data_IF_435617279108
#
_entry.id   IF_435617279108
#
_cell.length_a   1.000
_cell.length_b   1.000
_cell.length_c   1.000
_cell.angle_alpha   90.00
_cell.angle_beta   90.00
_cell.angle_gamma   90.00
#
_symmetry.space_group_name_H-M   'P 1'
#
loop_
_entity.id
_entity.type
_entity.pdbx_description
1 polymer ?
#
# COMPACT_ATOMS: atom_id res chain seq x y z
N UNK A 1 50.74 -25.18 118.84
CA UNK A 1 51.39 -24.13 118.08
C UNK A 1 52.00 -24.37 116.75
N UNK A 2 53.19 -25.22 116.46
CA UNK A 2 53.62 -25.75 115.34
C UNK A 2 52.76 -26.62 114.59
N UNK A 3 52.40 -27.70 115.17
CA UNK A 3 51.82 -28.36 113.97
C UNK A 3 50.25 -28.11 113.27
N UNK A 4 49.61 -26.99 114.11
CA UNK A 4 48.77 -26.68 113.20
C UNK A 4 49.16 -25.73 112.26
N UNK A 5 50.33 -25.04 112.01
CA UNK A 5 50.50 -24.28 111.08
C UNK A 5 50.99 -25.12 109.86
N UNK A 6 51.65 -25.95 110.37
CA UNK A 6 51.99 -27.01 108.73
C UNK A 6 51.03 -27.49 108.04
N UNK A 7 49.86 -28.23 109.08
CA UNK A 7 48.19 -28.26 108.57
C UNK A 7 47.60 -27.51 107.43
N UNK A 8 47.83 -25.91 108.60
CA UNK A 8 47.60 -25.09 107.73
C UNK A 8 48.33 -24.91 106.36
N UNK A 9 49.51 -24.67 106.26
CA UNK A 9 50.08 -24.81 104.75
C UNK A 9 50.04 -25.74 103.96
N UNK A 10 50.17 -26.18 104.59
CA UNK A 10 49.32 -27.86 103.39
C UNK A 10 48.09 -27.63 102.90
N UNK A 11 47.22 -27.19 103.46
CA UNK A 11 45.98 -27.00 103.38
C UNK A 11 45.73 -25.80 102.30
N UNK A 12 46.81 -24.61 102.60
CA UNK A 12 46.96 -23.47 101.49
C UNK A 12 47.35 -23.88 100.06
N UNK A 13 48.57 -24.76 100.56
CA UNK A 13 49.01 -24.98 98.87
C UNK A 13 47.80 -26.02 98.14
N UNK A 14 47.16 -27.00 98.73
CA UNK A 14 46.17 -27.69 98.40
C UNK A 14 44.96 -26.91 97.52
N UNK A 15 44.97 -25.74 97.91
CA UNK A 15 43.93 -24.77 98.06
C UNK A 15 44.29 -23.83 97.08
N UNK A 16 45.94 -23.61 96.64
CA UNK A 16 46.72 -22.90 95.52
C UNK A 16 46.28 -23.69 94.26
N UNK A 17 46.65 -25.13 94.65
CA UNK A 17 46.89 -26.31 93.43
C UNK A 17 45.35 -25.62 92.44
N UNK A 18 44.33 -26.14 93.52
CA UNK A 18 42.91 -26.01 92.70
C UNK A 18 42.43 -24.90 92.02
N UNK A 19 42.84 -23.04 92.68
CA UNK A 19 42.83 -22.55 92.16
C UNK A 19 43.85 -22.04 90.85
N UNK A 20 44.88 -22.69 90.80
CA UNK A 20 45.89 -22.49 89.32
C UNK A 20 45.05 -23.91 88.52
N UNK A 21 44.84 -24.45 88.62
CA UNK A 21 43.70 -25.55 87.87
C UNK A 21 42.19 -24.75 87.52
N UNK A 22 41.91 -24.44 87.86
CA UNK A 22 40.62 -23.63 87.81
C UNK A 22 41.36 -22.72 86.87
N UNK A 23 41.85 -21.64 86.69
CA UNK A 23 42.32 -20.52 86.02
C UNK A 23 43.20 -21.11 84.97
N UNK A 24 43.51 -22.48 84.60
CA UNK A 24 43.98 -23.00 83.72
C UNK A 24 42.96 -22.88 82.99
N UNK A 25 41.76 -23.78 83.62
CA UNK A 25 40.24 -24.31 82.73
C UNK A 25 39.21 -22.89 82.57
N UNK A 26 39.64 -22.06 82.83
CA UNK A 26 39.08 -20.85 82.76
C UNK A 26 39.45 -19.80 81.52
N UNK A 27 40.83 -20.10 81.24
CA UNK A 27 41.62 -19.73 80.17
C UNK A 27 41.43 -20.05 79.03
N UNK A 28 41.64 -21.28 79.26
CA UNK A 28 40.41 -22.61 77.74
C UNK A 28 39.62 -22.48 77.80
N UNK A 29 38.73 -21.99 78.26
CA UNK A 29 37.00 -21.89 78.23
C UNK A 29 36.94 -20.64 77.56
N UNK A 30 37.74 -19.71 78.34
CA UNK A 30 37.72 -18.27 77.06
C UNK A 30 38.34 -18.60 75.96
N UNK A 31 39.48 -18.89 75.72
CA UNK A 31 39.89 -19.27 74.27
C UNK A 31 38.74 -20.09 73.42
N UNK A 32 37.97 -20.77 73.95
CA UNK A 32 37.20 -21.51 73.19
C UNK A 32 36.57 -20.92 72.77
N UNK A 33 35.68 -19.99 73.49
CA UNK A 33 34.35 -18.61 73.62
C UNK A 33 34.80 -17.80 72.40
N UNK A 34 36.17 -17.14 72.37
CA UNK A 34 36.73 -16.75 71.63
C UNK A 34 36.89 -17.32 70.54
N UNK A 35 37.83 -18.18 70.18
CA UNK A 35 36.91 -19.02 68.90
C UNK A 35 35.53 -19.62 67.93
N UNK A 36 35.04 -19.67 69.07
CA UNK A 36 33.54 -19.95 68.66
C UNK A 36 33.09 -18.48 67.93
N UNK A 37 33.30 -17.21 68.84
CA UNK A 37 32.53 -15.72 68.46
C UNK A 37 33.31 -15.35 67.19
N UNK A 38 34.31 -16.09 67.03
CA UNK A 38 35.45 -15.84 65.11
C UNK A 38 34.51 -16.74 63.87
N UNK A 39 34.23 -18.20 64.58
CA UNK A 39 33.72 -18.70 63.58
C UNK A 39 32.37 -18.15 63.47
N UNK A 40 32.02 -18.06 64.25
CA UNK A 40 30.25 -17.46 64.18
C UNK A 40 30.12 -16.18 63.08
N UNK A 41 31.01 -15.07 63.37
CA UNK A 41 31.33 -14.10 62.74
C UNK A 41 31.27 -14.46 61.01
N UNK A 42 32.26 -15.06 60.75
CA UNK A 42 32.93 -15.90 59.49
C UNK A 42 31.91 -16.49 58.84
N UNK A 43 31.04 -17.45 59.74
CA UNK A 43 29.77 -18.11 59.36
C UNK A 43 28.62 -17.19 58.86
N UNK A 44 28.73 -15.99 59.34
CA UNK A 44 27.80 -14.67 59.54
C UNK A 44 27.67 -14.12 58.10
N UNK A 45 28.98 -13.89 57.83
CA UNK A 45 29.94 -13.18 56.73
C UNK A 45 29.58 -14.01 55.24
N UNK A 46 29.86 -15.49 55.52
CA UNK A 46 29.36 -16.48 54.14
C UNK A 46 27.85 -16.49 54.28
N UNK A 47 27.62 -16.56 54.91
CA UNK A 47 25.97 -16.49 54.75
C UNK A 47 25.38 -15.47 54.18
N UNK A 48 26.00 -14.54 54.59
CA UNK A 48 25.46 -12.77 53.97
C UNK A 48 26.06 -13.30 52.17
N UNK A 49 27.36 -13.64 52.10
CA UNK A 49 27.86 -13.58 50.58
C UNK A 49 26.98 -14.24 49.98
N UNK A 50 26.40 -15.61 50.38
CA UNK A 50 25.74 -16.82 49.82
C UNK A 50 24.20 -15.56 49.36
N UNK A 51 23.78 -15.30 50.43
CA UNK A 51 22.58 -14.66 49.99
C UNK A 51 22.57 -13.12 48.78
N UNK A 52 23.96 -12.70 49.04
CA UNK A 52 24.17 -11.77 47.83
C UNK A 52 24.03 -12.21 46.34
N UNK A 53 24.84 -13.87 46.35
CA UNK A 53 25.09 -14.48 45.29
C UNK A 53 23.33 -15.21 44.99
N UNK A 54 22.45 -15.85 45.73
CA UNK A 54 21.20 -15.96 45.58
C UNK A 54 20.44 -14.99 44.79
N UNK A 55 19.78 -13.49 45.43
CA UNK A 55 19.89 -12.56 45.34
C UNK A 55 20.20 -11.95 43.67
N UNK A 56 21.55 -12.15 43.42
CA UNK A 56 22.30 -11.72 41.76
C UNK A 56 21.68 -12.91 40.86
N UNK A 57 21.67 -14.09 41.18
CA UNK A 57 21.31 -15.24 40.64
C UNK A 57 19.53 -15.14 40.18
N UNK A 58 18.80 -14.71 40.97
CA UNK A 58 17.29 -14.30 40.62
C UNK A 58 17.10 -13.27 39.70
N UNK A 59 18.02 -12.48 39.84
CA UNK A 59 18.11 -11.36 39.12
C UNK A 59 18.18 -11.23 37.98
N UNK A 60 19.71 -11.99 37.63
CA UNK A 60 19.88 -12.61 36.45
C UNK A 60 18.77 -13.64 35.54
N UNK A 61 18.34 -14.59 36.55
CA UNK A 61 17.39 -15.50 35.84
C UNK A 61 16.00 -14.75 35.05
N UNK A 62 15.44 -13.62 35.80
CA UNK A 62 14.56 -12.90 35.30
C UNK A 62 14.94 -11.94 34.30
N UNK A 63 16.07 -11.20 34.33
CA UNK A 63 16.82 -10.71 32.58
C UNK A 63 16.64 -11.30 31.75
N UNK A 64 17.16 -12.87 32.25
CA UNK A 64 16.71 -13.71 31.35
C UNK A 64 15.55 -14.22 30.24
N UNK A 65 14.65 -14.52 31.32
CA UNK A 65 13.91 -14.86 30.88
C UNK A 65 12.97 -13.93 30.39
N UNK A 66 12.91 -12.22 30.79
CA UNK A 66 12.24 -11.03 30.08
C UNK A 66 12.91 -10.89 28.76
N UNK A 67 14.09 -10.56 28.63
CA UNK A 67 14.94 -11.00 26.99
C UNK A 67 14.43 -12.27 25.38
N UNK A 68 14.37 -13.25 26.66
CA UNK A 68 13.19 -14.36 26.12
C UNK A 68 12.52 -13.99 25.24
N UNK A 69 11.35 -13.72 26.40
CA UNK A 69 10.10 -13.13 25.60
C UNK A 69 9.50 -12.57 25.23
N UNK A 70 10.57 -11.24 25.06
CA UNK A 70 11.16 -10.00 24.38
C UNK A 70 11.66 -10.31 22.56
N UNK A 71 11.87 -11.70 23.10
CA UNK A 71 12.65 -12.07 21.59
C UNK A 71 11.69 -12.60 20.55
N UNK A 72 10.32 -13.46 21.36
CA UNK A 72 9.32 -13.94 20.44
C UNK A 72 8.65 -12.64 19.42
N UNK A 73 8.53 -11.45 20.04
CA UNK A 73 8.10 -10.43 19.34
C UNK A 73 8.67 -10.15 18.19
N UNK A 74 9.88 -10.59 17.77
CA UNK A 74 11.07 -10.36 16.60
C UNK A 74 11.49 -11.57 15.55
N UNK A 75 10.67 -12.36 15.87
CA UNK A 75 10.59 -14.02 15.27
C UNK A 75 11.68 -15.19 15.92
N UNK A 76 11.92 -16.25 15.42
CA UNK A 76 12.85 -17.07 15.65
C UNK A 76 14.26 -16.69 15.89
N UNK A 77 15.23 -16.39 16.97
CA UNK A 77 16.29 -16.49 17.05
C UNK A 77 17.02 -17.47 16.73
N UNK A 78 17.91 -17.22 16.30
CA UNK A 78 19.28 -18.39 15.88
C UNK A 78 19.20 -19.51 17.23
N UNK A 79 19.37 -20.44 16.67
CA UNK A 79 19.82 -21.86 17.88
C UNK A 79 20.97 -21.65 18.35
N UNK A 80 21.27 -21.61 20.24
CA UNK A 80 22.43 -21.41 20.50
C UNK A 80 23.43 -22.63 19.77
N UNK A 81 24.17 -22.38 19.53
CA UNK A 81 25.43 -23.27 18.91
C UNK A 81 26.83 -23.02 19.44
N UNK A 82 27.52 -24.04 19.98
CA UNK A 82 28.49 -23.70 21.00
C UNK A 82 29.52 -22.66 20.36
N UNK A 83 29.14 -22.57 18.78
CA UNK A 83 29.88 -21.48 18.25
C UNK A 83 30.08 -20.03 18.25
N UNK A 84 28.65 -20.12 18.78
CA UNK A 84 28.40 -18.31 19.13
C UNK A 84 29.55 -17.67 20.43
N UNK A 85 30.20 -16.95 20.13
CA UNK A 85 31.01 -16.53 20.46
C UNK A 85 30.57 -14.72 20.86
N UNK A 86 30.23 -14.64 22.12
CA UNK A 86 30.43 -12.79 22.67
C UNK A 86 30.50 -11.47 21.78
N UNK A 87 32.08 -12.29 21.38
CA UNK A 87 32.45 -11.05 20.68
C UNK A 87 31.43 -11.02 19.21
N UNK A 88 31.28 -11.93 18.89
CA UNK A 88 30.04 -12.29 17.20
C UNK A 88 29.10 -11.61 17.41
N UNK A 89 28.59 -12.20 18.06
CA UNK A 89 27.27 -11.13 18.43
C UNK A 89 26.92 -10.23 19.00
N UNK A 90 28.01 -9.51 19.11
CA UNK A 90 28.63 -8.06 19.58
C UNK A 90 28.56 -7.33 18.13
N UNK A 91 29.56 -7.92 17.37
CA UNK A 91 29.77 -7.24 16.12
C UNK A 91 28.33 -7.69 14.80
N UNK A 92 27.52 -7.91 15.07
CA UNK A 92 26.18 -8.51 14.48
C UNK A 92 25.13 -7.32 15.29
N UNK A 93 25.17 -6.79 16.21
CA UNK A 93 24.43 -6.03 17.22
C UNK A 93 24.81 -4.84 16.81
N UNK A 94 26.85 -4.51 16.23
CA UNK A 94 26.77 -3.09 16.00
C UNK A 94 26.70 -3.12 14.28
N UNK A 95 26.75 -4.39 13.33
CA UNK A 95 26.40 -3.89 11.89
C UNK A 95 25.00 -3.93 11.54
N UNK A 96 23.86 -4.83 12.81
CA UNK A 96 22.59 -4.21 12.34
C UNK A 96 22.28 -3.00 12.65
N UNK A 97 22.96 -1.95 14.16
CA UNK A 97 22.24 -0.57 14.84
C UNK A 97 22.72 0.37 13.65
N UNK A 98 24.30 -0.19 12.63
CA UNK A 98 24.80 0.60 11.50
C UNK A 98 24.10 0.75 10.23
N UNK A 99 23.49 -0.61 10.14
CA UNK A 99 21.74 -0.75 8.83
C UNK A 99 21.00 0.42 9.30
N UNK A 100 20.88 -0.21 10.62
CA UNK A 100 19.56 0.75 11.16
C UNK A 100 19.58 2.53 11.24
N UNK A 101 20.45 2.49 11.30
CA UNK A 101 21.59 4.00 11.69
C UNK A 101 21.26 5.06 9.97
N UNK A 102 21.62 4.10 9.06
CA UNK A 102 21.55 4.06 7.42
C UNK A 102 20.12 4.29 6.95
N UNK A 103 19.32 3.84 7.37
CA UNK A 103 17.48 4.21 7.03
C UNK A 103 17.28 5.21 8.29
N UNK A 104 18.07 5.34 9.36
CA UNK A 104 17.40 6.68 9.83
C UNK A 104 17.36 8.31 9.06
N UNK A 105 16.84 9.37 9.00
CA UNK A 105 15.16 9.68 9.99
C UNK A 105 14.51 8.84 8.93
N UNK A 106 13.67 7.66 9.58
CA UNK A 106 12.21 7.08 8.37
C UNK A 106 11.52 7.84 9.13
N UNK A 107 10.79 8.45 7.61
CA UNK A 107 10.12 8.93 7.80
C UNK A 107 8.43 8.45 7.63
N UNK A 108 7.93 8.83 9.03
CA UNK A 108 6.78 7.67 9.49
C UNK A 108 5.65 8.82 8.66
N UNK A 109 5.47 10.08 7.66
CA UNK A 109 4.26 10.86 7.59
C UNK A 109 4.40 10.29 5.88
N UNK A 110 5.56 9.52 5.51
CA UNK A 110 5.27 8.82 4.34
C UNK A 110 4.05 7.95 4.23
N UNK A 111 3.73 7.40 5.19
CA UNK A 111 2.24 6.45 5.35
C UNK A 111 1.31 7.10 5.22
N UNK A 112 0.58 8.04 5.46
CA UNK A 112 -0.31 9.22 6.01
C UNK A 112 -0.37 10.24 4.40
N UNK A 113 1.18 10.08 4.00
CA UNK A 113 1.60 11.32 2.53
C UNK A 113 0.75 9.90 1.55
N UNK A 114 1.34 8.85 1.04
CA UNK A 114 0.52 7.86 0.50
C UNK A 114 -0.34 7.57 0.49
N UNK A 115 -1.05 7.26 1.29
CA UNK A 115 -3.00 7.34 1.83
C UNK A 115 -3.02 8.55 1.35
N UNK A 116 -2.36 9.82 1.40
CA UNK A 116 -3.31 11.06 0.89
C UNK A 116 -3.47 11.14 -1.03
N UNK A 117 -1.78 10.68 -1.17
CA UNK A 117 -1.66 11.02 -2.43
C UNK A 117 -2.60 10.17 -3.33
N UNK A 118 -2.53 8.66 -2.85
CA UNK A 118 -3.48 7.48 -3.32
C UNK A 118 -4.91 7.84 -3.58
N UNK A 119 -5.48 8.95 -2.63
CA UNK A 119 -6.82 8.94 -2.44
C UNK A 119 -7.05 10.07 -3.86
N UNK A 120 -6.25 10.72 -4.10
CA UNK A 120 -5.95 11.90 -5.27
C UNK A 120 -6.23 11.20 -6.46
N UNK A 121 -5.32 10.41 -6.36
CA UNK A 121 -4.62 9.28 -7.81
C UNK A 121 -6.22 8.77 -8.08
N UNK A 122 -6.89 8.12 -7.26
CA UNK A 122 -8.23 6.85 -7.75
C UNK A 122 -9.26 8.34 -7.89
N UNK A 123 -9.40 9.09 -7.39
CA UNK A 123 -10.45 10.36 -7.96
C UNK A 123 -10.09 10.65 -9.40
N UNK A 124 -8.84 11.27 -9.66
CA UNK A 124 -7.83 11.44 -10.89
C UNK A 124 -8.38 10.62 -11.84
N UNK A 125 -8.33 9.43 -11.78
CA UNK A 125 -8.04 8.09 -12.43
C UNK A 125 -10.16 8.15 -12.50
N UNK A 126 -10.72 7.92 -11.74
CA UNK A 126 -12.07 7.72 -12.13
C UNK A 126 -12.69 8.83 -12.64
N UNK A 127 -12.23 10.17 -12.61
CA UNK A 127 -12.34 11.34 -13.28
C UNK A 127 -12.12 10.82 -14.87
N UNK A 128 -10.95 10.34 -15.23
CA UNK A 128 -10.30 10.34 -15.85
C UNK A 128 -11.12 9.04 -17.00
N UNK A 129 -11.54 8.06 -16.19
CA UNK A 129 -12.22 7.14 -17.19
C UNK A 129 -13.79 7.49 -17.58
N UNK A 130 -14.28 8.16 -16.56
CA UNK A 130 -15.17 8.86 -16.56
C UNK A 130 -15.04 9.75 -18.70
N UNK A 131 -14.67 10.54 -18.50
CA UNK A 131 -14.03 11.42 -19.32
C UNK A 131 -13.60 10.73 -21.05
N UNK A 132 -13.25 9.37 -20.69
CA UNK A 132 -13.09 8.71 -21.90
C UNK A 132 -14.72 7.98 -22.33
N UNK A 133 -15.30 7.65 -21.10
CA UNK A 133 -16.89 6.97 -21.51
C UNK A 133 -17.61 8.07 -22.54
N UNK A 134 -17.47 9.11 -21.49
CA UNK A 134 -18.24 10.13 -22.59
C UNK A 134 -17.67 10.31 -23.94
N UNK A 135 -16.26 10.69 -23.74
CA UNK A 135 -15.85 10.99 -25.28
C UNK A 135 -16.16 9.93 -26.38
N UNK A 136 -16.24 8.48 -26.13
CA UNK A 136 -16.80 7.49 -26.82
C UNK A 136 -18.44 7.38 -27.33
N UNK A 137 -19.15 7.78 -25.97
CA UNK A 137 -20.42 7.91 -26.70
C UNK A 137 -20.53 8.84 -27.20
N UNK A 138 -19.98 10.17 -27.06
CA UNK A 138 -20.04 11.56 -27.91
C UNK A 138 -19.89 11.18 -29.54
N UNK A 139 -19.21 10.58 -30.31
CA UNK A 139 -18.43 9.92 -31.30
C UNK A 139 -19.28 8.36 -31.39
N UNK A 140 -19.77 7.68 -31.05
CA UNK A 140 -21.03 6.65 -31.01
C UNK A 140 -22.26 7.64 -31.73
N UNK A 141 -22.46 8.19 -30.94
CA UNK A 141 -23.70 9.31 -31.15
C UNK A 141 -23.29 9.96 -32.47
N UNK A 142 -22.33 11.22 -32.32
CA UNK A 142 -22.01 11.25 -34.05
C UNK A 142 -21.88 10.51 -35.19
N UNK A 143 -21.93 9.40 -34.84
CA UNK A 143 -21.45 8.12 -36.34
C UNK A 143 -23.39 7.72 -36.67
N UNK A 144 -23.38 7.66 -35.39
CA UNK A 144 -25.56 6.70 -35.23
C UNK A 144 -26.30 8.47 -36.22
N UNK A 145 -25.78 9.85 -35.59
CA UNK A 145 -26.47 10.95 -36.32
C UNK A 145 -25.76 10.69 -37.88
N UNK A 146 -24.83 10.67 -38.39
CA UNK A 146 -24.38 10.80 -40.14
C UNK A 146 -25.00 9.53 -40.65
N UNK A 147 -25.33 8.57 -40.32
CA UNK A 147 -25.82 7.35 -40.42
C UNK A 147 -27.52 7.70 -40.67
N UNK A 148 -28.11 8.39 -39.89
CA UNK A 148 -29.18 8.43 -39.94
C UNK A 148 -29.76 9.84 -41.45
N UNK A 149 -28.97 10.85 -40.86
CA UNK A 149 -28.60 12.46 -41.84
C UNK A 149 -28.47 11.56 -43.18
N UNK A 150 -27.34 10.71 -43.48
CA UNK A 150 -27.25 9.75 -44.82
C UNK A 150 -28.40 8.83 -45.08
N UNK A 151 -29.47 8.23 -44.50
CA UNK A 151 -30.50 7.48 -44.91
C UNK A 151 -31.49 8.09 -45.14
N UNK A 152 -31.78 8.99 -44.16
CA UNK A 152 -32.62 10.70 -44.69
C UNK A 152 -32.90 10.98 -46.11
N UNK A 153 -31.43 11.39 -46.26
CA UNK A 153 -31.03 12.55 -47.50
C UNK A 153 -31.37 11.12 -48.95
N UNK A 154 -31.20 9.91 -48.61
CA UNK A 154 -31.11 8.85 -49.82
C UNK A 154 -32.49 8.64 -50.07
N UNK A 155 -33.55 8.48 -48.74
CA UNK A 155 -34.97 8.71 -49.06
C UNK A 155 -35.69 9.48 -49.68
N UNK A 156 -34.90 10.99 -49.08
CA UNK A 156 -35.60 12.05 -49.83
C UNK A 156 -35.44 11.81 -51.32
N UNK A 157 -33.95 12.20 -52.05
CA UNK A 157 -33.63 12.12 -52.91
C UNK A 157 -34.31 10.79 -54.01
N UNK A 158 -34.19 9.61 -53.42
CA UNK A 158 -35.54 8.75 -54.30
C UNK A 158 -36.62 9.22 -54.57
N UNK A 159 -37.50 9.76 -53.46
CA UNK A 159 -38.63 10.50 -53.51
C UNK A 159 -38.83 11.16 -55.16
N UNK A 160 -37.84 12.64 -54.84
CA UNK A 160 -37.72 13.39 -55.65
C UNK A 160 -37.00 13.19 -56.81
N UNK A 161 -36.59 11.96 -57.39
CA UNK A 161 -36.11 11.62 -58.57
C UNK A 161 -37.11 10.59 -59.01
N UNK A 162 -38.08 10.51 -58.63
CA UNK A 162 -39.46 9.57 -59.17
C UNK A 162 -40.44 10.32 -59.19
N UNK A 163 -40.65 11.61 -58.39
CA UNK A 163 -41.61 12.81 -59.07
C UNK A 163 -40.85 13.70 -60.05
N UNK A 164 -39.86 13.74 -60.03
CA UNK A 164 -39.07 14.67 -60.64
C UNK A 164 -39.43 14.15 -62.34
N UNK A 165 -39.03 12.66 -62.49
CA UNK A 165 -38.99 11.94 -63.97
C UNK A 165 -40.50 12.19 -64.00
N UNK A 166 -41.49 11.79 -63.23
CA UNK A 166 -42.93 11.41 -63.46
C UNK A 166 -43.22 13.43 -64.22
N UNK A 167 -42.90 14.50 -63.66
CA UNK A 167 -43.13 15.61 -63.84
C UNK A 167 -42.52 15.98 -65.20
N UNK A 168 -41.51 15.54 -65.53
CA UNK A 168 -41.03 15.82 -66.79
C UNK A 168 -41.38 14.99 -68.01
N UNK A 169 -41.76 13.79 -67.76
CA UNK A 169 -42.39 12.98 -68.42
C UNK A 169 -43.66 14.17 -69.44
N UNK A 170 -44.48 14.09 -68.30
CA UNK A 170 -46.03 14.74 -68.13
C UNK A 170 -45.72 16.49 -69.25
N UNK A 171 -45.02 16.87 -68.95
CA UNK A 171 -43.84 18.66 -69.42
C UNK A 171 -43.60 18.28 -71.12
N UNK A 172 -42.97 16.81 -71.19
CA UNK A 172 -42.27 16.55 -72.02
C UNK A 172 -42.29 15.37 -72.90
N UNK A 173 -43.41 15.14 -73.83
CA UNK A 173 -44.21 13.92 -74.13
C UNK A 173 -43.73 13.08 -74.81
N UNK A 174 -42.36 11.80 -74.61
CA UNK A 174 -41.24 11.51 -74.96
C UNK A 174 -39.99 11.48 -74.93
N UNK A 175 -40.03 12.55 -73.74
CA UNK A 175 -38.64 12.66 -73.39
C UNK A 175 -38.82 12.11 -72.08
N UNK A 176 -37.32 11.84 -71.16
CA UNK A 176 -37.21 11.20 -69.91
C UNK A 176 -35.78 12.08 -69.28
N UNK A 177 -35.99 12.55 -67.97
CA UNK A 177 -35.32 13.06 -67.26
C UNK A 177 -34.93 11.91 -66.21
N UNK A 178 -33.65 12.04 -64.89
CA UNK A 178 -33.24 11.64 -63.79
C UNK A 178 -32.07 12.46 -63.54
N UNK A 179 -32.17 12.29 -62.16
CA UNK A 179 -31.13 12.61 -61.31
C UNK A 179 -29.97 11.70 -60.97
N UNK A 180 -28.87 12.10 -61.32
CA UNK A 180 -27.27 11.33 -60.57
C UNK A 180 -26.67 11.95 -59.75
N UNK A 181 -26.92 10.89 -58.71
CA UNK A 181 -25.68 10.98 -57.67
C UNK A 181 -23.60 11.08 -58.01
N UNK A 182 -23.33 11.86 -58.44
CA UNK A 182 -21.93 11.94 -58.52
C UNK A 182 -20.79 10.85 -57.84
N UNK A 183 -21.42 10.84 -56.14
CA UNK A 183 -21.12 9.38 -55.33
C UNK A 183 -22.18 9.32 -55.10
N UNK A 184 -22.33 8.17 -54.75
CA UNK A 184 -23.42 7.26 -54.30
C UNK A 184 -23.33 6.68 -52.62
N UNK A 185 -21.94 6.61 -52.44
CA UNK A 185 -20.97 5.99 -51.59
C UNK A 185 -21.28 6.82 -50.57
N UNK A 186 -21.06 8.33 -50.79
CA UNK A 186 -20.98 9.67 -50.06
C UNK A 186 -21.63 10.75 -51.04
N UNK A 187 -23.02 10.92 -50.12
CA UNK A 187 -23.79 11.58 -51.15
C UNK A 187 -23.50 13.23 -50.75
N UNK A 188 -23.11 13.28 -49.44
CA UNK A 188 -23.08 14.80 -49.02
C UNK A 188 -21.67 15.22 -49.80
N UNK A 189 -20.46 14.50 -49.72
CA UNK A 189 -19.32 14.45 -50.43
C UNK A 189 -19.32 15.10 -52.07
N UNK A 190 -20.38 14.61 -52.55
CA UNK A 190 -21.01 14.85 -54.30
C UNK A 190 -22.08 15.84 -54.48
N UNK A 191 -21.83 16.23 -55.86
CA UNK A 191 -22.91 16.72 -56.17
C UNK A 191 -24.59 15.85 -56.61
N UNK A 192 -24.95 16.84 -57.02
CA UNK A 192 -26.33 16.04 -57.92
C UNK A 192 -26.40 16.77 -59.24
N UNK A 193 -26.50 15.88 -60.60
CA UNK A 193 -26.63 16.20 -61.42
C UNK A 193 -28.00 16.00 -62.36
N UNK A 194 -28.37 16.41 -62.95
CA UNK A 194 -29.83 16.09 -63.55
C UNK A 194 -29.32 15.69 -65.21
N UNK A 195 -29.81 14.78 -65.79
CA UNK A 195 -29.69 14.30 -67.08
C UNK A 195 -31.48 14.88 -67.57
N UNK A 196 -31.34 15.05 -68.53
CA UNK A 196 -32.79 15.65 -69.28
C UNK A 196 -32.42 15.45 -70.82
N UNK A 197 -33.41 14.55 -71.13
CA UNK A 197 -33.79 14.31 -72.68
C UNK A 197 -34.88 14.59 -72.93
N UNK A 198 -35.19 15.61 -74.10
CA UNK A 198 -36.71 16.61 -74.52
C UNK A 198 -36.51 15.24 -75.89
N UNK A 199 -37.93 15.29 -76.32
CA UNK A 199 -37.74 14.86 -77.68
C UNK A 199 -37.57 14.71 -79.31
N UNK A 200 -36.50 13.59 -78.87
CA UNK A 200 -35.66 13.83 -80.39
C UNK A 200 -34.67 15.10 -80.24
N UNK A 201 -34.03 15.83 -79.01
CA UNK A 201 -32.35 16.55 -78.77
C UNK A 201 -31.85 15.62 -78.53
N UNK A 202 -30.23 16.40 -78.81
CA UNK A 202 -29.37 15.34 -77.68
C UNK A 202 -29.31 15.77 -76.20
N UNK A 203 -28.92 14.76 -75.32
CA UNK A 203 -28.51 14.79 -73.79
C UNK A 203 -28.07 16.00 -73.31
N UNK A 204 -29.00 16.81 -72.49
CA UNK A 204 -28.32 18.34 -71.55
C UNK A 204 -28.24 17.57 -70.64
N UNK A 205 -27.22 18.12 -70.08
CA UNK A 205 -26.21 17.85 -68.54
C UNK A 205 -26.85 19.55 -67.62
N UNK A 206 -27.39 18.82 -66.53
CA UNK A 206 -27.40 20.83 -66.02
C UNK A 206 -26.55 19.89 -64.13
N UNK A 207 -25.70 20.69 -63.97
CA UNK A 207 -25.00 20.19 -62.67
C UNK A 207 -25.57 21.26 -62.15
N UNK A 208 -25.76 20.79 -60.89
CA UNK A 208 -26.61 21.64 -60.17
C UNK A 208 -25.67 21.08 -58.25
N UNK A 209 -25.31 22.40 -57.95
CA UNK A 209 -23.96 22.61 -57.07
C UNK A 209 -24.29 22.80 -55.39
N UNK A 210 -24.28 21.10 -54.72
CA UNK A 210 -24.03 21.03 -53.31
C UNK A 210 -25.11 19.89 -52.92
N UNK A 211 -24.75 18.75 -52.78
CA UNK A 211 -25.57 17.61 -52.19
C UNK A 211 -26.86 18.08 -50.65
N UNK A 212 -27.02 18.57 -50.44
CA UNK A 212 -27.54 19.19 -49.12
C UNK A 212 -28.89 20.09 -49.10
N UNK A 213 -28.64 21.61 -49.95
CA UNK A 213 -29.50 22.79 -49.74
C UNK A 213 -30.23 22.39 -50.85
N UNK A 214 -30.09 21.94 -52.45
CA UNK A 214 -30.43 21.97 -54.35
C UNK A 214 -31.41 21.32 -53.79
N UNK A 215 -31.77 20.15 -52.92
CA UNK A 215 -33.04 19.27 -53.25
C UNK A 215 -34.21 19.94 -52.92
N UNK A 216 -34.12 21.11 -52.10
CA UNK A 216 -35.33 21.82 -51.59
C UNK A 216 -35.39 22.68 -52.98
N UNK A 217 -34.32 23.11 -53.50
CA UNK A 217 -34.61 24.49 -54.63
C UNK A 217 -34.76 23.60 -55.67
N UNK A 218 -34.94 22.27 -55.88
CA UNK A 218 -35.14 21.28 -57.15
C UNK A 218 -36.78 21.55 -56.60
N UNK A 219 -37.23 20.82 -55.42
CA UNK A 219 -38.30 21.11 -54.83
C UNK A 219 -39.53 21.98 -55.31
N UNK A 220 -38.31 23.06 -54.82
CA UNK A 220 -39.07 24.90 -54.99
C UNK A 220 -39.35 25.17 -56.38
N UNK A 221 -38.32 24.60 -57.68
CA UNK A 221 -38.68 24.77 -58.76
C UNK A 221 -39.77 24.34 -59.42
N UNK A 222 -39.40 23.03 -59.36
CA UNK A 222 -40.89 21.39 -59.87
C UNK A 222 -42.07 21.85 -58.86
N UNK A 223 -41.94 21.80 -57.91
CA UNK A 223 -43.41 22.14 -56.67
C UNK A 223 -44.06 23.24 -57.39
N UNK A 224 -42.85 24.84 -57.70
CA UNK A 224 -43.86 25.84 -57.69
C UNK A 224 -44.45 25.25 -59.59
N UNK A 225 -43.90 24.76 -60.26
CA UNK A 225 -44.44 24.62 -62.01
C UNK A 225 -46.01 23.64 -62.27
N UNK A 226 -46.05 22.99 -60.84
CA UNK A 226 -47.09 22.32 -60.21
C UNK A 226 -48.34 22.82 -60.22
N UNK A 227 -48.43 24.03 -59.56
CA UNK A 227 -49.34 25.25 -59.37
C UNK A 227 -49.39 26.12 -60.47
N UNK A 228 -49.13 26.23 -61.69
CA UNK A 228 -49.62 26.91 -62.88
C UNK A 228 -50.33 25.86 -63.81
#
# INVERSE_FOLDING_TARGET
>A
LNQENDKKSLKQEEINKEIQGKDISWKKQKNYQNQLNELKSDHSMERSKLNNYESKKIITTDQIETLYQRSKDYGSLPPVTDDLSEAGLQSDISTANNKKKAIEPVNLKAITQYDTVKERFDEIDMRRQTIQRERKSILDAIDKIELEKTRTFMKAYHEINREFSRIFQKLSPGGSAKMILDRPDKPFEGGVTIEARPRGKRISSLEILSGGEDLCLIYLIFGKALKS
#
